data_IF_246830760007
#
_entry.id   IF_246830760007
#
_cell.length_a   1.000
_cell.length_b   1.000
_cell.length_c   1.000
_cell.angle_alpha   90.00
_cell.angle_beta   90.00
_cell.angle_gamma   90.00
#
_symmetry.space_group_name_H-M   'P 1'
#
loop_
_entity.id
_entity.type
_entity.pdbx_description
1 polymer ?
#
# COMPACT_ATOMS: atom_id res chain seq x y z
N UNK A 1 21.15 0.81 26.13
CA UNK A 1 19.73 1.33 25.49
C UNK A 1 19.70 2.50 26.54
N UNK A 2 19.70 3.88 26.21
CA UNK A 2 19.64 4.78 27.22
C UNK A 2 18.81 6.28 26.47
N UNK A 3 18.14 5.60 25.68
CA UNK A 3 17.78 6.84 24.85
C UNK A 3 16.42 7.29 24.72
N UNK A 4 15.93 6.06 25.43
CA UNK A 4 14.39 6.22 25.86
C UNK A 4 14.24 7.18 27.32
N UNK A 5 13.42 8.13 27.20
CA UNK A 5 13.26 8.74 28.56
C UNK A 5 13.92 9.99 29.19
N UNK A 6 15.01 10.26 28.38
CA UNK A 6 15.99 11.06 28.66
C UNK A 6 15.15 12.82 28.36
N UNK A 7 14.09 12.67 27.50
CA UNK A 7 13.48 13.96 27.05
C UNK A 7 14.86 14.82 25.96
N UNK A 8 15.59 14.57 25.35
CA UNK A 8 16.88 14.66 25.00
C UNK A 8 16.95 14.27 23.49
N UNK A 9 16.73 15.13 22.58
CA UNK A 9 17.00 14.39 20.98
C UNK A 9 18.33 13.72 20.75
N UNK A 10 17.95 12.52 20.43
CA UNK A 10 19.32 11.38 20.12
C UNK A 10 19.10 10.79 18.82
N UNK A 11 20.91 11.10 18.15
CA UNK A 11 20.41 10.75 16.91
C UNK A 11 20.84 9.16 17.01
N UNK A 12 19.94 8.66 15.58
CA UNK A 12 20.04 6.91 15.29
C UNK A 12 19.77 6.98 13.75
N UNK A 13 20.79 6.03 13.43
CA UNK A 13 21.00 5.33 12.04
C UNK A 13 20.27 4.31 12.28
N UNK A 14 19.73 3.92 11.28
CA UNK A 14 18.90 2.55 10.70
C UNK A 14 18.31 2.54 9.42
N UNK A 15 18.85 1.35 9.12
CA UNK A 15 19.46 1.31 7.77
C UNK A 15 17.80 0.30 7.05
N UNK A 16 17.15 1.20 6.16
CA UNK A 16 15.89 1.72 5.92
C UNK A 16 15.89 1.08 4.21
N UNK A 17 14.73 0.16 3.50
CA UNK A 17 14.43 -0.01 2.89
C UNK A 17 13.68 0.96 2.11
N UNK A 18 14.12 1.63 1.75
CA UNK A 18 13.13 2.52 0.50
C UNK A 18 12.20 2.43 -0.19
N UNK A 19 12.51 1.28 -1.00
CA UNK A 19 11.73 0.75 -1.83
C UNK A 19 10.22 0.33 -1.69
N UNK A 20 10.63 -0.25 -0.31
CA UNK A 20 9.44 -0.87 0.54
C UNK A 20 8.60 0.04 1.55
N UNK A 21 9.20 1.05 1.67
CA UNK A 21 9.14 2.07 3.25
C UNK A 21 8.36 3.43 2.47
N UNK A 22 8.86 3.98 1.38
CA UNK A 22 8.13 4.77 0.74
C UNK A 22 6.63 4.73 0.17
N UNK A 23 6.37 3.63 -0.50
CA UNK A 23 5.11 3.62 -1.30
C UNK A 23 3.78 3.84 0.16
N UNK A 24 3.62 3.05 0.65
CA UNK A 24 2.90 2.99 1.70
C UNK A 24 3.15 3.99 2.38
N UNK A 25 4.05 4.64 2.84
CA UNK A 25 4.11 5.90 3.86
C UNK A 25 4.17 6.92 3.24
N UNK A 26 4.08 7.47 1.69
CA UNK A 26 3.55 8.35 1.19
C UNK A 26 2.02 8.38 0.41
N UNK A 27 1.30 7.51 0.53
CA UNK A 27 -0.01 6.96 0.01
C UNK A 27 -1.20 7.90 0.34
N UNK A 28 -0.80 8.36 1.40
CA UNK A 28 -1.69 9.51 2.64
C UNK A 28 -1.87 10.83 1.30
N UNK A 29 -0.29 11.06 2.15
CA UNK A 29 0.47 12.39 2.07
C UNK A 29 1.87 12.33 1.33
N UNK A 30 2.09 13.29 0.56
CA UNK A 30 3.45 13.58 0.22
C UNK A 30 4.70 13.78 1.74
N UNK A 31 5.70 13.33 1.33
CA UNK A 31 6.65 13.95 2.17
C UNK A 31 7.61 14.55 1.67
N UNK A 32 8.19 15.41 2.19
CA UNK A 32 8.82 16.69 1.15
C UNK A 32 10.34 15.61 1.49
N UNK A 33 10.49 15.98 3.01
CA UNK A 33 11.69 15.14 3.79
C UNK A 33 12.06 13.87 2.70
N UNK A 34 11.44 13.02 2.57
CA UNK A 34 11.54 11.94 1.95
C UNK A 34 11.97 11.87 0.24
N UNK A 35 11.30 12.98 -0.22
CA UNK A 35 10.90 12.64 -1.80
C UNK A 35 12.19 14.04 -2.20
N UNK A 36 12.87 14.09 -1.76
CA UNK A 36 14.68 14.68 -1.86
C UNK A 36 15.29 13.52 -1.93
N UNK A 37 14.99 12.16 -1.71
CA UNK A 37 16.00 10.72 -1.63
C UNK A 37 16.53 10.72 -2.60
N UNK A 38 17.22 10.12 -3.61
CA UNK A 38 17.60 9.72 -4.40
C UNK A 38 17.12 8.32 -4.84
N UNK A 39 17.18 8.00 -3.52
CA UNK A 39 15.71 6.59 -3.82
C UNK A 39 14.47 6.99 -4.23
N UNK A 40 13.84 8.15 -4.20
CA UNK A 40 12.31 8.51 -4.09
C UNK A 40 12.50 8.67 -5.25
N UNK A 41 13.55 9.26 -6.06
CA UNK A 41 13.47 9.65 -7.50
C UNK A 41 13.34 8.82 -8.57
N UNK A 42 14.97 7.42 -7.66
CA UNK A 42 14.76 6.08 -8.65
C UNK A 42 13.76 6.01 -8.69
N UNK A 43 12.79 4.98 -7.63
CA UNK A 43 11.45 4.93 -7.61
C UNK A 43 10.31 5.18 -8.21
N UNK A 44 10.33 7.02 -8.06
CA UNK A 44 9.61 7.58 -9.38
C UNK A 44 9.62 7.23 -10.60
N UNK A 45 10.73 7.13 -11.62
CA UNK A 45 11.62 7.40 -12.39
C UNK A 45 11.35 5.56 -12.94
N UNK A 46 11.56 4.67 -12.14
CA UNK A 46 11.11 3.33 -12.29
C UNK A 46 9.71 2.54 -12.78
N UNK A 47 8.56 4.01 -11.95
CA UNK A 47 7.20 3.13 -12.14
C UNK A 47 6.84 4.39 -13.65
N UNK A 48 7.50 5.46 -13.64
CA UNK A 48 7.46 6.27 -14.59
C UNK A 48 7.84 5.74 -16.22
N UNK A 49 8.90 4.64 -15.78
CA UNK A 49 9.75 3.63 -17.44
C UNK A 49 8.93 2.17 -17.20
N UNK A 50 8.19 1.84 -16.35
CA UNK A 50 7.45 0.47 -16.64
C UNK A 50 6.41 1.30 -17.42
N UNK A 51 5.89 2.42 -17.63
CA UNK A 51 4.85 2.95 -18.47
C UNK A 51 5.44 3.22 -19.58
N UNK A 52 5.37 3.10 -20.83
CA UNK A 52 5.96 3.27 -22.30
C UNK A 52 5.94 4.76 -22.09
N UNK A 53 7.02 5.55 -22.78
CA UNK A 53 6.69 7.65 -23.24
C UNK A 53 5.91 7.43 -23.81
N UNK A 54 4.28 8.60 -23.97
CA UNK A 54 3.43 8.54 -24.42
C UNK A 54 2.24 7.73 -24.58
N UNK A 55 2.15 6.68 -23.28
CA UNK A 55 0.82 6.22 -22.31
C UNK A 55 0.85 6.51 -21.44
N UNK A 56 0.84 6.99 -20.78
CA UNK A 56 -0.08 7.25 -19.40
C UNK A 56 -1.11 5.66 -19.30
N UNK A 57 -0.92 4.45 -19.39
CA UNK A 57 -1.78 3.29 -19.65
C UNK A 57 -2.36 3.48 -17.99
N UNK A 58 -3.32 3.77 -17.71
CA UNK A 58 -4.20 3.39 -16.80
C UNK A 58 -3.99 2.04 -16.63
N UNK A 59 -3.01 1.73 -14.84
CA UNK A 59 -3.30 0.46 -14.51
C UNK A 59 -4.32 -0.13 -15.05
N UNK A 60 -4.10 -2.14 -15.00
CA UNK A 60 -4.91 -2.81 -15.48
C UNK A 60 -6.28 -2.63 -14.74
N UNK A 61 -5.76 -2.27 -13.33
CA UNK A 61 -7.43 -2.12 -12.23
C UNK A 61 -8.41 -1.20 -13.37
N UNK A 62 -7.67 0.12 -13.63
CA UNK A 62 -8.13 1.31 -13.79
C UNK A 62 -8.88 0.96 -15.24
N UNK A 63 -7.97 0.43 -16.14
CA UNK A 63 -8.56 -0.07 -17.43
C UNK A 63 -9.90 -1.20 -17.37
N UNK A 64 -9.85 -1.71 -16.05
CA UNK A 64 -11.24 -2.50 -15.75
C UNK A 64 -12.69 -1.59 -15.55
N UNK A 65 -12.41 -0.39 -14.44
CA UNK A 65 -13.38 -0.06 -13.95
C UNK A 65 -13.56 1.16 -15.03
N UNK A 66 -12.89 1.63 -15.64
CA UNK A 66 -13.79 2.33 -16.73
C UNK A 66 -14.74 1.86 -17.74
N UNK A 67 -15.07 0.97 -18.23
CA UNK A 67 -15.25 0.23 -18.41
C UNK A 67 -16.85 -0.40 -18.14
N UNK A 68 -17.10 -0.20 -16.97
CA UNK A 68 -18.10 -0.82 -16.38
C UNK A 68 -18.80 0.30 -15.79
N UNK A 69 -19.91 0.10 -15.09
CA UNK A 69 -21.17 1.39 -14.45
C UNK A 69 -20.27 1.26 -12.83
N UNK A 70 -20.66 2.49 -12.17
CA UNK A 70 -20.36 2.66 -10.81
C UNK A 70 -20.83 1.81 -9.73
N UNK A 71 -21.88 0.67 -9.85
CA UNK A 71 -22.45 -0.40 -9.48
C UNK A 71 -21.34 -1.43 -9.14
N UNK A 72 -21.19 -1.71 -10.52
CA UNK A 72 -20.38 -2.69 -10.87
C UNK A 72 -18.45 -2.19 -10.58
N UNK A 73 -18.29 -1.09 -10.16
CA UNK A 73 -16.96 -0.71 -9.91
C UNK A 73 -16.68 -1.34 -8.77
N UNK A 74 -17.96 -0.97 -8.00
CA UNK A 74 -17.88 -0.88 -6.55
C UNK A 74 -17.90 -2.41 -6.04
N UNK A 75 -18.68 -2.96 -6.56
CA UNK A 75 -18.31 -4.74 -6.77
C UNK A 75 -17.02 -4.79 -6.77
N UNK A 76 -16.50 -5.06 -8.04
CA UNK A 76 -15.32 -5.27 -8.60
C UNK A 76 -14.23 -4.77 -7.46
N UNK A 77 -14.28 -3.78 -7.20
CA UNK A 77 -13.20 -3.73 -5.75
C UNK A 77 -13.52 -4.08 -4.78
N UNK A 78 -14.41 -4.24 -4.28
CA UNK A 78 -14.95 -5.03 -3.04
C UNK A 78 -14.71 -6.26 -3.20
N UNK A 79 -14.70 -7.41 -3.93
CA UNK A 79 -14.02 -8.48 -4.62
C UNK A 79 -12.46 -8.52 -4.71
N UNK A 80 -11.98 -7.50 -4.83
CA UNK A 80 -10.29 -7.26 -5.13
C UNK A 80 -9.93 -7.50 -4.08
N UNK A 81 -10.95 -6.25 -2.97
CA UNK A 81 -10.09 -5.99 -1.78
C UNK A 81 -10.26 -7.42 -0.85
N UNK A 82 -11.42 -7.90 -1.17
CA UNK A 82 -11.42 -9.38 -0.33
C UNK A 82 -10.62 -10.50 -0.29
N UNK A 83 -10.51 -10.67 -2.31
CA UNK A 83 -9.31 -11.59 -2.22
C UNK A 83 -7.73 -11.33 -1.53
N UNK A 84 -7.84 -10.20 -1.86
CA UNK A 84 -6.52 -9.96 -1.22
C UNK A 84 -6.43 -9.94 0.58
N UNK A 85 -7.76 -10.06 1.31
CA UNK A 85 -7.61 -10.15 3.12
C UNK A 85 -7.97 -11.27 2.95
N UNK A 86 -8.29 -12.74 2.06
CA UNK A 86 -8.23 -13.81 1.96
C UNK A 86 -6.73 -14.40 2.12
N UNK A 87 -5.82 -14.26 0.71
CA UNK A 87 -4.74 -13.98 1.19
C UNK A 87 -3.79 -13.88 2.29
N UNK A 88 -3.85 -13.06 3.01
CA UNK A 88 -3.42 -12.21 4.31
C UNK A 88 -3.62 -12.83 5.53
N UNK A 89 -5.05 -13.37 5.51
CA UNK A 89 -5.43 -14.39 6.46
C UNK A 89 -5.56 -15.80 6.41
N UNK A 90 -5.23 -16.37 5.24
CA UNK A 90 -5.29 -17.32 4.80
C UNK A 90 -6.43 -18.32 4.56
N UNK A 91 -7.34 -17.79 4.76
CA UNK A 91 -8.68 -18.12 4.29
C UNK A 91 -8.32 -18.93 2.50
N UNK A 92 -9.42 -19.61 2.22
CA UNK A 92 -9.45 -20.26 1.11
C UNK A 92 -10.21 -19.65 0.06
N UNK A 93 -11.13 -18.57 0.44
CA UNK A 93 -11.08 -17.82 -0.88
C UNK A 93 -12.14 -16.40 -0.39
N UNK A 94 -12.85 -15.71 -0.64
CA UNK A 94 -13.41 -14.37 -0.47
C UNK A 94 -15.21 -14.16 0.30
N UNK A 95 -15.31 -15.44 0.03
CA UNK A 95 -16.67 -16.07 0.78
C UNK A 95 -16.49 -16.01 2.29
N UNK A 96 -15.29 -16.13 2.85
CA UNK A 96 -14.76 -15.94 4.30
C UNK A 96 -14.42 -14.85 4.69
N UNK A 97 -14.46 -13.60 3.93
CA UNK A 97 -14.36 -12.46 4.44
C UNK A 97 -15.63 -11.58 4.37
N UNK A 98 -16.18 -11.26 5.16
CA UNK A 98 -17.48 -10.52 4.96
C UNK A 98 -17.31 -8.93 4.73
N UNK A 99 -17.71 -8.38 3.88
CA UNK A 99 -17.50 -6.99 3.10
C UNK A 99 -17.71 -5.93 4.35
N UNK A 100 -18.64 -6.35 4.79
CA UNK A 100 -19.42 -5.29 6.15
C UNK A 100 -18.76 -5.03 7.29
N UNK A 101 -17.52 -6.52 7.43
CA UNK A 101 -17.18 -6.59 8.75
C UNK A 101 -15.78 -5.65 9.16
N UNK A 102 -15.68 -5.35 9.74
CA UNK A 102 -14.41 -4.17 10.47
C UNK A 102 -13.04 -5.27 10.11
N UNK A 103 -11.88 -5.00 9.67
CA UNK A 103 -10.92 -6.05 9.43
C UNK A 103 -10.17 -6.51 10.55
N UNK A 104 -10.25 -5.55 11.91
CA UNK A 104 -9.92 -5.79 13.43
C UNK A 104 -10.66 -7.27 13.53
N UNK A 105 -11.94 -7.58 13.41
CA UNK A 105 -12.74 -8.54 14.11
C UNK A 105 -12.74 -9.52 13.20
N UNK A 106 -11.85 -9.63 11.78
CA UNK A 106 -11.30 -10.60 10.86
C UNK A 106 -10.25 -11.11 11.76
N UNK A 107 -9.52 -10.71 12.35
CA UNK A 107 -7.89 -11.23 12.89
C UNK A 107 -7.24 -9.87 12.22
N UNK A 108 -7.34 -9.01 11.25
CA UNK A 108 -6.40 -8.25 10.76
C UNK A 108 -5.87 -7.26 12.35
N UNK A 109 -4.53 -7.83 12.39
CA UNK A 109 -3.76 -6.65 13.59
C UNK A 109 -2.67 -6.01 12.72
N UNK A 110 -2.13 -4.90 13.73
CA UNK A 110 -0.81 -4.19 13.26
C UNK A 110 0.40 -5.31 12.91
N UNK A 111 0.16 -6.17 13.32
CA UNK A 111 1.51 -7.20 12.67
C UNK A 111 1.08 -8.07 11.27
N UNK A 112 0.10 -8.80 11.12
CA UNK A 112 -0.38 -8.83 9.92
C UNK A 112 -0.14 -7.83 8.86
N UNK A 113 -0.99 -6.52 9.15
CA UNK A 113 -0.93 -5.69 8.07
C UNK A 113 0.59 -5.61 6.89
N UNK A 114 1.97 -5.72 8.17
CA UNK A 114 3.14 -5.68 7.23
C UNK A 114 3.46 -6.50 6.47
N UNK A 115 2.83 -8.31 6.62
CA UNK A 115 2.87 -9.36 5.11
C UNK A 115 2.92 -9.09 3.79
N UNK A 116 2.40 -7.71 3.70
CA UNK A 116 1.96 -7.28 2.60
C UNK A 116 3.04 -6.81 1.70
#
# INVERSE_FOLDING_TARGET
ARALGSGAATTTVADIDWERFLPPFTMSRPSALLGDLPQAERLRTADSAAGEPGTATASPLAGRLTKVSETEQHTLLVDLVRTHAAAVLGHSGIGEVEADRAFKDLGFDSLTAVEL
#
